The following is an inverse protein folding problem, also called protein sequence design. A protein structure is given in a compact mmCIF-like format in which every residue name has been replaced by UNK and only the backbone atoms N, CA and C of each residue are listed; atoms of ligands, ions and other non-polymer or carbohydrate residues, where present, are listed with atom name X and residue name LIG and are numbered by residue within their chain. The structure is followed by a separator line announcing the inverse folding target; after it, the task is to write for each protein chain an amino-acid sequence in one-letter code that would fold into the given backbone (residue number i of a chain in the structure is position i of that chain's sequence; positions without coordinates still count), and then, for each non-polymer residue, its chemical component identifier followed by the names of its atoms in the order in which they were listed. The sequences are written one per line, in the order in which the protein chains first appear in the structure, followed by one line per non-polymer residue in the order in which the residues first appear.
data_IF_639267538034
#
_entry.id   IF_639267538034
#
_cell.length_a   1.000
_cell.length_b   1.000
_cell.length_c   1.000
_cell.angle_alpha   90.00
_cell.angle_beta   90.00
_cell.angle_gamma   90.00
#
_symmetry.space_group_name_H-M   'P 1'
#
loop_
_entity.id
_entity.type
_entity.pdbx_description
1 polymer ?
#
# COMPACT_ATOMS: atom_id res chain seq x y z
N UNK A 1 -4.23 -7.78 -22.03
CA UNK A 1 -2.71 -8.40 -21.59
C UNK A 1 -3.29 -9.18 -20.24
N UNK A 2 -2.53 -10.18 -20.04
CA UNK A 2 -2.58 -11.03 -19.47
C UNK A 2 -1.54 -11.03 -17.98
N UNK A 3 -1.79 -10.96 -16.64
CA UNK A 3 -1.27 -10.57 -15.38
C UNK A 3 -0.95 -11.57 -15.13
N UNK A 4 0.50 -12.27 -14.46
CA UNK A 4 1.74 -13.43 -14.15
C UNK A 4 1.38 -13.16 -12.54
N UNK A 5 0.57 -14.33 -12.36
CA UNK A 5 0.76 -14.78 -10.33
C UNK A 5 1.22 -15.83 -10.38
N UNK A 6 2.41 -15.22 -9.13
CA UNK A 6 3.13 -15.75 -8.11
C UNK A 6 2.20 -16.42 -7.38
N UNK A 7 1.88 -18.00 -7.04
CA UNK A 7 1.14 -18.74 -6.40
C UNK A 7 -0.20 -17.77 -6.02
N UNK A 8 -0.47 -17.46 -6.60
CA UNK A 8 -1.73 -16.57 -7.14
C UNK A 8 -2.04 -14.81 -6.22
N UNK A 9 -0.85 -14.75 -6.44
CA UNK A 9 -0.40 -13.27 -6.04
C UNK A 9 0.64 -12.56 -7.04
N UNK A 10 0.40 -11.17 -6.96
CA UNK A 10 1.06 -10.29 -7.77
C UNK A 10 1.49 -8.82 -6.77
N UNK A 11 2.57 -8.79 -7.30
CA UNK A 11 3.15 -7.45 -5.98
C UNK A 11 2.15 -6.15 -6.14
N UNK A 12 2.31 -4.79 -5.50
CA UNK A 12 1.70 -3.95 -6.53
C UNK A 12 2.49 -2.91 -5.02
N UNK A 13 2.84 -1.70 -6.09
CA UNK A 13 4.19 -0.83 -5.80
C UNK A 13 3.17 0.15 -5.92
N UNK A 14 2.42 1.21 -4.17
CA UNK A 14 1.59 2.43 -4.83
C UNK A 14 2.69 3.30 -4.52
N UNK A 15 2.67 4.62 -5.53
CA UNK A 15 3.08 5.10 -5.94
C UNK A 15 2.38 6.99 -5.51
N UNK A 16 2.48 7.78 -5.01
CA UNK A 16 1.85 8.89 -4.78
C UNK A 16 1.97 9.86 -5.92
N UNK A 17 0.79 9.67 -6.87
CA UNK A 17 0.76 10.59 -7.64
C UNK A 17 1.62 12.11 -8.01
N UNK A 18 1.31 12.63 -6.91
CA UNK A 18 1.41 13.95 -6.69
C UNK A 18 3.23 14.04 -6.55
N UNK A 19 4.05 13.32 -5.95
CA UNK A 19 5.05 13.56 -5.65
C UNK A 19 6.08 12.76 -6.50
N UNK A 20 5.63 11.98 -6.47
CA UNK A 20 6.45 10.47 -7.07
C UNK A 20 7.16 9.83 -6.10
N UNK A 21 7.12 9.55 -5.07
CA UNK A 21 7.44 9.07 -3.69
C UNK A 21 6.69 7.51 -3.77
N UNK A 22 7.15 6.55 -3.54
CA UNK A 22 7.10 5.08 -2.93
C UNK A 22 6.39 5.31 -1.71
N UNK A 23 4.67 5.32 -1.25
CA UNK A 23 4.07 4.78 -0.52
C UNK A 23 4.34 3.47 0.28
N UNK A 24 4.04 2.21 -0.63
CA UNK A 24 3.76 0.88 0.24
C UNK A 24 4.05 -0.04 -1.06
N UNK A 25 4.10 -1.54 -0.85
CA UNK A 25 3.79 -2.48 -1.38
C UNK A 25 3.25 -3.48 -0.62
N UNK A 26 2.09 -3.75 -1.31
CA UNK A 26 1.29 -5.12 -1.11
C UNK A 26 0.80 -5.97 -1.98
N UNK A 27 0.50 -6.89 -1.83
CA UNK A 27 0.02 -7.61 -2.72
C UNK A 27 -1.71 -8.24 -3.00
N UNK A 28 -1.94 -8.90 -4.38
CA UNK A 28 -3.15 -8.49 -5.00
C UNK A 28 -3.02 -9.91 -5.14
N UNK A 29 -4.39 -10.67 -5.47
CA UNK A 29 -4.91 -11.91 -5.70
C UNK A 29 -5.75 -11.64 -7.07
N UNK A 30 -6.31 -12.09 -7.72
CA UNK A 30 -7.35 -11.63 -9.29
C UNK A 30 -8.24 -10.98 -8.44
N UNK A 31 -8.47 -11.46 -7.73
CA UNK A 31 -10.36 -10.81 -6.84
C UNK A 31 -9.74 -9.41 -6.35
N UNK A 32 -8.64 -9.08 -5.49
CA UNK A 32 -8.44 -7.40 -5.25
C UNK A 32 -7.61 -6.93 -6.80
N UNK A 33 -7.75 -7.18 -7.91
CA UNK A 33 -7.08 -6.45 -9.01
C UNK A 33 -8.32 -5.71 -9.60
N UNK A 34 -9.21 -7.02 -9.60
CA UNK A 34 -10.78 -6.78 -9.98
C UNK A 34 -11.50 -5.71 -8.94
N UNK A 35 -11.40 -5.39 -7.62
CA UNK A 35 -12.13 -4.70 -6.95
C UNK A 35 -11.46 -3.34 -7.05
N UNK A 36 -10.06 -3.30 -7.07
CA UNK A 36 -9.21 -2.13 -7.50
C UNK A 36 -9.58 -1.33 -8.57
N UNK A 37 -9.89 -1.91 -9.49
CA UNK A 37 -10.49 -1.26 -11.11
C UNK A 37 -12.19 -1.05 -10.78
N UNK A 38 -12.83 -1.86 -10.03
CA UNK A 38 -14.06 -1.58 -10.07
C UNK A 38 -14.45 -0.12 -9.30
N UNK A 39 -13.48 -0.37 -8.16
CA UNK A 39 -13.87 0.89 -7.03
C UNK A 39 -13.06 1.65 -6.82
N UNK A 40 -12.10 2.08 -7.68
CA UNK A 40 -11.36 3.00 -7.64
C UNK A 40 -9.96 3.52 -6.67
N UNK A 41 -10.36 2.20 -6.03
CA UNK A 41 -9.76 2.81 -4.66
C UNK A 41 -8.53 1.42 -4.37
N UNK A 42 -7.82 1.22 -3.88
CA UNK A 42 -6.32 0.11 -3.76
C UNK A 42 -7.04 -0.88 -2.65
N UNK A 43 -7.17 -1.97 -3.52
CA UNK A 43 -7.79 -3.33 -1.93
C UNK A 43 -7.29 -4.29 -2.70
N UNK A 44 -5.79 -4.46 -1.24
CA UNK A 44 -4.84 -5.74 -1.30
C UNK A 44 -5.71 -6.89 -1.08
N UNK A 45 -4.96 -8.46 -0.70
CA UNK A 45 -4.84 -9.38 -0.49
C UNK A 45 -4.36 -9.50 0.75
N UNK A 46 -4.88 -10.01 1.77
CA UNK A 46 -4.34 -10.02 3.41
C UNK A 46 -3.70 -11.75 3.04
N UNK A 47 -2.44 -11.76 3.07
CA UNK A 47 -2.19 -13.71 3.24
C UNK A 47 -2.07 -14.01 4.53
N UNK A 48 -2.11 -13.41 5.81
CA UNK A 48 -2.31 -13.70 7.14
C UNK A 48 -3.60 -14.03 7.86
N UNK A 49 -4.37 -12.97 6.71
CA UNK A 49 -5.92 -13.16 7.50
C UNK A 49 -6.78 -13.97 5.95
N UNK A 50 -6.58 -13.89 5.04
CA UNK A 50 -6.74 -14.66 3.75
C UNK A 50 -8.25 -14.04 3.36
N UNK A 51 -8.14 -12.51 3.30
CA UNK A 51 -8.95 -11.69 3.07
C UNK A 51 -8.77 -10.36 2.21
N UNK A 52 -9.50 -9.85 1.68
CA UNK A 52 -9.10 -8.49 0.91
C UNK A 52 -9.53 -7.70 2.10
N UNK A 53 -8.62 -6.85 1.32
CA UNK A 53 -8.71 -5.59 2.78
C UNK A 53 -8.43 -4.27 1.53
N UNK A 54 -9.16 -2.97 1.72
CA UNK A 54 -9.27 -2.19 1.36
C UNK A 54 -8.18 -1.18 1.56
N UNK A 55 -6.97 -0.49 1.80
CA UNK A 55 -6.34 0.57 1.93
C UNK A 55 -7.12 1.46 2.64
N UNK A 56 -7.39 2.13 3.79
CA UNK A 56 -7.67 2.97 4.66
C UNK A 56 -8.74 2.78 5.17
N UNK A 57 -9.25 1.46 5.09
CA UNK A 57 -10.90 0.88 5.61
C UNK A 57 -10.94 1.26 7.06
N UNK A 58 -9.88 0.94 7.93
CA UNK A 58 -9.90 1.47 9.34
C UNK A 58 -9.53 3.14 9.69
N UNK A 59 -8.41 3.50 8.74
CA UNK A 59 -7.98 4.62 9.15
C UNK A 59 -8.35 5.76 8.45
N UNK A 60 -9.18 5.62 7.25
CA UNK A 60 -9.69 6.69 6.09
C UNK A 60 -8.55 7.24 5.73
N UNK A 61 -7.22 6.68 5.36
CA UNK A 61 -6.21 7.19 4.54
C UNK A 61 -6.63 6.06 3.54
N UNK A 62 -7.02 6.43 2.39
CA UNK A 62 -7.37 5.75 1.34
C UNK A 62 -6.28 6.31 0.26
N UNK A 63 -6.71 5.15 -0.66
CA UNK A 63 -5.56 5.35 -1.90
C UNK A 63 -6.30 5.25 -3.44
N UNK A 64 -6.86 6.34 -3.33
CA UNK A 64 -7.42 6.41 -5.15
C UNK A 64 -6.84 6.65 -6.19
N UNK A 65 -7.01 5.65 -7.06
CA UNK A 65 -5.92 5.05 -8.24
C UNK A 65 -6.19 6.23 -9.15
N UNK A 66 -5.11 6.90 -9.72
CA UNK A 66 -4.92 7.51 -10.36
C UNK A 66 -4.89 6.82 -11.71
N UNK A 67 -3.74 5.87 -11.65
CA UNK A 67 -3.54 5.24 -13.07
C UNK A 67 -2.59 3.91 -12.67
N UNK A 68 -2.52 2.50 -13.29
CA UNK A 68 -2.06 1.61 -12.74
C UNK A 68 -0.82 0.59 -14.05
N UNK A 69 0.41 1.25 -13.86
CA UNK A 69 0.85 0.53 -14.26
C UNK A 69 1.58 -1.00 -14.74
N UNK A 70 1.49 -1.75 -15.29
CA UNK A 70 1.91 -2.95 -15.86
C UNK A 70 3.58 -3.52 -16.28
N UNK A 71 4.43 -4.20 -15.61
CA UNK A 71 5.69 -4.00 -16.14
C UNK A 71 5.87 -4.87 -17.40
N UNK A 72 7.31 -4.86 -17.72
CA UNK A 72 7.66 -5.54 -19.18
C UNK A 72 7.57 -6.85 -19.00
N UNK A 73 7.31 -7.91 -17.78
CA UNK A 73 6.93 -9.03 -18.09
C UNK A 73 5.81 -9.41 -17.40
N UNK A 74 4.87 -8.48 -16.78
CA UNK A 74 3.66 -8.58 -16.72
C UNK A 74 3.49 -9.20 -15.22
N UNK A 75 4.53 -9.78 -13.94
CA UNK A 75 4.21 -9.84 -12.99
C UNK A 75 4.89 -8.75 -11.84
N UNK A 76 4.37 -7.43 -11.74
CA UNK A 76 4.23 -6.33 -10.89
C UNK A 76 3.23 -5.49 -11.67
N UNK A 77 3.00 -5.00 -10.43
CA UNK A 77 1.86 -3.71 -10.56
C UNK A 77 2.49 -2.27 -10.00
N UNK A 78 2.01 -1.05 -10.72
CA UNK A 78 2.58 0.35 -10.19
C UNK A 78 1.55 1.23 -10.60
N UNK A 79 1.24 1.47 -8.96
CA UNK A 79 -0.12 1.97 -9.07
C UNK A 79 -0.41 3.58 -8.30
N UNK A 80 0.12 4.48 -9.28
CA UNK A 80 -0.29 5.65 -8.80
C UNK A 80 -1.56 6.33 -8.15
N UNK A 81 -1.84 6.85 -7.00
CA UNK A 81 -2.44 7.29 -6.52
C UNK A 81 -2.96 8.44 -5.75
N UNK A 82 -3.62 8.98 -5.27
CA UNK A 82 -3.73 9.97 -4.34
C UNK A 82 -4.02 9.12 -2.81
N UNK A 83 -3.34 9.94 -2.18
CA UNK A 83 -3.53 9.25 -0.82
C UNK A 83 -4.56 10.61 -0.15
N UNK A 84 -5.27 9.95 0.74
CA UNK A 84 -6.49 10.54 1.24
C UNK A 84 -5.95 11.11 2.59
N UNK A 85 -5.70 11.94 3.52
CA UNK A 85 -5.03 11.69 4.79
C UNK A 85 -3.74 11.69 5.01
N UNK A 86 -2.95 12.15 6.19
CA UNK A 86 -1.49 12.60 6.28
C UNK A 86 -0.37 11.88 5.65
N UNK A 87 -0.91 10.13 6.22
CA UNK A 87 -0.18 9.15 5.94
C UNK A 87 -0.55 7.60 5.49
N UNK A 88 0.33 6.96 4.60
CA UNK A 88 -0.08 5.50 4.16
C UNK A 88 0.14 4.72 5.18
N UNK A 89 0.86 5.06 6.03
CA UNK A 89 2.08 3.60 7.05
C UNK A 89 1.19 3.73 8.51
N UNK A 90 1.13 2.59 8.76
CA UNK A 90 0.33 2.38 9.95
C UNK A 90 1.02 2.72 11.45
N UNK A 91 1.87 2.91 11.07
CA UNK A 91 3.06 3.28 12.17
C UNK A 91 2.84 4.96 12.45
N UNK A 92 2.01 5.76 11.31
CA UNK A 92 2.00 7.09 11.35
C UNK A 92 3.05 7.84 10.41
N UNK A 93 3.93 7.48 9.87
CA UNK A 93 4.78 7.76 8.54
C UNK A 93 3.72 8.39 7.39
N UNK A 94 4.10 9.16 6.70
CA UNK A 94 3.27 9.58 5.05
C UNK A 94 3.65 8.03 4.30
N UNK A 95 5.05 7.54 4.25
CA UNK A 95 5.24 6.62 3.31
C UNK A 95 6.04 4.94 4.34
N UNK A 96 5.56 3.85 4.05
CA UNK A 96 6.14 2.80 4.71
C UNK A 96 7.32 2.49 4.75
N UNK A 97 8.14 3.34 3.49
CA UNK A 97 9.75 3.35 3.83
C UNK A 97 10.58 4.42 4.49
N UNK A 98 10.00 4.65 5.46
CA UNK A 98 10.99 5.45 6.36
C UNK A 98 11.88 5.11 7.30
N UNK A 99 12.65 4.08 7.01
CA UNK A 99 13.78 3.83 6.94
C UNK A 99 15.05 3.27 6.16
N UNK A 100 16.14 3.53 6.10
CA UNK A 100 17.37 3.58 5.45
C UNK A 100 18.20 2.44 6.06
N UNK A 101 18.47 1.23 5.17
CA UNK A 101 19.21 0.40 5.49
C UNK A 101 20.78 0.56 4.69
N UNK A 102 21.77 0.32 5.61
CA UNK A 102 23.05 0.78 4.87
C UNK A 102 23.95 -0.20 5.98
N UNK A 103 25.30 -0.43 5.53
CA UNK A 103 25.94 -1.54 5.94
C UNK A 103 25.97 -1.14 7.76
N UNK A 104 26.09 0.42 7.83
CA UNK A 104 26.06 1.19 9.42
C UNK A 104 24.90 0.37 9.95
N UNK A 105 24.30 -0.30 9.60
CA UNK A 105 22.89 -0.42 10.21
C UNK A 105 21.75 0.38 9.82
N UNK A 106 20.72 0.62 10.50
CA UNK A 106 19.01 1.21 9.72
C UNK A 106 18.76 2.85 10.44
N UNK A 107 18.44 3.52 10.02
CA UNK A 107 18.38 5.23 10.23
C UNK A 107 17.16 5.67 9.82
N UNK A 108 15.85 5.97 10.41
CA UNK A 108 15.21 6.77 10.20
C UNK A 108 15.26 7.62 9.72
N UNK A 109 14.34 8.21 8.36
CA UNK A 109 14.66 9.41 7.47
C UNK A 109 13.16 9.88 7.04
N UNK A 110 12.58 9.85 7.71
CA UNK A 110 11.23 10.93 7.60
C UNK A 110 10.69 11.11 9.07
N UNK A 111 9.45 12.00 9.28
CA UNK A 111 9.62 11.98 10.39
C UNK A 111 7.67 11.66 10.71
N UNK A 112 7.42 11.49 11.70
CA UNK A 112 5.90 10.89 11.62
C UNK A 112 5.10 12.44 11.91
N UNK A 113 3.94 11.75 10.85
CA UNK A 113 2.65 12.79 10.17
C UNK A 113 1.45 12.59 10.90
N UNK A 114 1.26 11.86 11.78
CA UNK A 114 0.23 11.13 12.87
C UNK A 114 0.32 10.76 14.18
N UNK A 115 -0.22 10.59 14.98
CA UNK A 115 -0.45 9.80 15.70
C UNK A 115 -1.17 8.21 16.00
N UNK A 116 -0.31 7.33 15.40
CA UNK A 116 -1.11 5.44 15.24
C UNK A 116 -2.03 5.23 16.44
N UNK A 117 -2.10 5.96 17.27
CA UNK A 117 -2.71 5.22 18.44
C UNK A 117 -4.61 6.50 18.72
N UNK A 118 -4.07 7.40 17.90
CA UNK A 118 -5.16 8.17 17.58
C UNK A 118 -6.39 7.52 16.42
N UNK A 119 -5.25 7.01 15.59
CA UNK A 119 -6.17 6.77 14.58
C UNK A 119 -6.66 5.46 14.25
N UNK A 120 -5.86 4.66 15.03
CA UNK A 120 -6.23 2.91 14.98
C UNK A 120 -6.80 2.31 16.28
N UNK A 121 -6.52 3.31 17.41
CA UNK A 121 -6.65 3.07 18.80
C UNK A 121 -5.10 1.97 19.19
N UNK A 122 -5.35 1.88 21.03
CA UNK A 122 -4.23 1.32 21.46
C UNK A 122 -4.09 -0.05 21.21
N UNK A 123 -2.91 -1.18 20.39
CA UNK A 123 -2.61 -2.14 20.12
C UNK A 123 -3.09 -2.77 18.85
N UNK A 124 -4.38 -1.93 18.18
CA UNK A 124 -5.27 -1.97 16.89
C UNK A 124 -4.47 -1.26 15.28
N UNK A 125 -3.81 -1.90 14.48
CA UNK A 125 -3.83 -1.57 13.53
C UNK A 125 -4.27 -1.81 11.98
N UNK A 126 -3.96 -1.19 10.51
CA UNK A 126 -4.61 -2.14 9.79
C UNK A 126 -4.21 -3.36 9.46
N UNK A 127 -4.82 -3.97 8.97
CA UNK A 127 -4.46 -5.04 8.30
C UNK A 127 -3.18 -5.25 7.07
N UNK A 128 -2.12 -5.45 7.46
CA UNK A 128 -1.16 -5.82 6.61
C UNK A 128 -0.89 -7.14 5.55
N UNK A 129 -0.49 -7.16 4.74
CA UNK A 129 -0.16 -8.21 3.76
C UNK A 129 0.58 -9.59 4.35
#
# INVERSE_FOLDING_TARGET
MELKYADGLIPAVIQDHHSGKVLMVGYMNEDAVVKTLESGFVTFYSRSRKKLWMKGETSGHRLKVHEIRVDCDQDALLIQANLSGPGCCHMGYRSCFFRKLSAKGEEIILQREFDPEEVYGKGKKEIQT
#
